data_IF_496505877901
#
_entry.id   IF_496505877901
#
_cell.length_a   1.000
_cell.length_b   1.000
_cell.length_c   1.000
_cell.angle_alpha   90.00
_cell.angle_beta   90.00
_cell.angle_gamma   90.00
#
_symmetry.space_group_name_H-M   'P 1'
#
loop_
_entity.id
_entity.type
_entity.pdbx_description
1 polymer ?
#
# COMPACT_ATOMS: atom_id res chain seq x y z
N UNK A 1 -11.16 11.14 5.09
CA UNK A 1 -11.21 10.41 3.83
C UNK A 1 -10.91 11.33 2.66
N UNK A 2 -10.18 12.40 2.93
CA UNK A 2 -9.81 13.37 1.89
C UNK A 2 -8.94 14.48 2.47
N UNK A 3 -7.63 14.40 2.20
CA UNK A 3 -6.69 15.40 2.68
C UNK A 3 -6.61 15.37 4.20
N UNK A 4 -5.46 15.76 4.74
CA UNK A 4 -5.27 15.77 6.18
C UNK A 4 -5.64 14.45 6.82
N UNK A 5 -5.21 13.35 6.20
CA UNK A 5 -5.50 12.03 6.73
C UNK A 5 -4.99 11.87 8.15
N UNK A 6 -5.22 10.70 8.74
CA UNK A 6 -4.77 10.44 10.10
C UNK A 6 -3.56 9.53 10.15
N UNK A 7 -2.38 10.12 10.30
CA UNK A 7 -1.15 9.35 10.36
C UNK A 7 -1.01 8.64 11.71
N UNK A 8 -1.24 7.34 11.71
CA UNK A 8 -1.15 6.55 12.94
C UNK A 8 0.25 5.94 13.07
N UNK A 9 0.55 5.44 14.26
CA UNK A 9 1.85 4.83 14.53
C UNK A 9 2.13 3.70 13.54
N UNK A 10 1.06 3.13 12.98
CA UNK A 10 1.19 2.03 12.04
C UNK A 10 1.84 2.51 10.74
N UNK A 11 1.49 3.72 10.32
CA UNK A 11 2.04 4.30 9.09
C UNK A 11 3.56 4.17 9.08
N UNK A 12 4.16 4.12 10.26
CA UNK A 12 5.61 4.00 10.37
C UNK A 12 6.05 2.54 10.35
N UNK A 13 5.24 1.68 10.97
CA UNK A 13 5.54 0.24 11.01
C UNK A 13 5.91 -0.28 9.63
N UNK A 14 5.27 0.28 8.60
CA UNK A 14 5.53 -0.15 7.23
C UNK A 14 6.97 0.18 6.83
N UNK A 15 7.36 1.43 7.00
CA UNK A 15 8.71 1.86 6.65
C UNK A 15 9.75 1.17 7.52
N UNK A 16 9.42 0.98 8.79
CA UNK A 16 10.33 0.33 9.74
C UNK A 16 10.37 -1.17 9.48
N UNK A 17 9.44 -1.67 8.67
CA UNK A 17 9.37 -3.09 8.35
C UNK A 17 10.28 -3.42 7.16
N UNK A 18 10.25 -2.55 6.14
CA UNK A 18 11.06 -2.75 4.95
C UNK A 18 12.47 -2.21 5.16
N UNK A 19 12.64 -1.37 6.18
CA UNK A 19 13.94 -0.80 6.49
C UNK A 19 14.78 -1.74 7.33
N UNK A 20 14.13 -2.45 8.24
CA UNK A 20 14.81 -3.41 9.11
C UNK A 20 15.32 -4.60 8.32
N UNK A 21 14.55 -5.01 7.31
CA UNK A 21 14.92 -6.15 6.48
C UNK A 21 15.64 -5.68 5.21
N UNK A 22 15.16 -4.58 4.64
CA UNK A 22 15.75 -4.04 3.43
C UNK A 22 15.83 -5.09 2.33
N UNK A 23 15.09 -6.18 2.52
CA UNK A 23 15.08 -7.27 1.54
C UNK A 23 13.69 -7.45 0.94
N UNK A 24 12.68 -7.46 1.80
CA UNK A 24 11.29 -7.63 1.35
C UNK A 24 10.37 -7.92 2.52
N UNK A 25 9.71 -6.89 3.03
CA UNK A 25 8.78 -7.02 4.15
C UNK A 25 7.34 -6.92 3.68
N UNK A 26 7.16 -6.71 2.38
CA UNK A 26 5.82 -6.59 1.81
C UNK A 26 4.81 -6.15 2.87
N UNK A 27 4.81 -4.86 3.18
CA UNK A 27 3.89 -4.31 4.17
C UNK A 27 2.68 -3.67 3.51
N UNK A 28 1.49 -4.19 3.81
CA UNK A 28 0.26 -3.67 3.25
C UNK A 28 -0.49 -2.81 4.27
N UNK A 29 -0.48 -1.50 4.05
CA UNK A 29 -1.17 -0.57 4.95
C UNK A 29 -2.50 -0.14 4.37
N UNK A 30 -3.55 -0.23 5.19
CA UNK A 30 -4.89 0.17 4.76
C UNK A 30 -5.36 1.40 5.50
N UNK A 31 -5.70 2.44 4.76
CA UNK A 31 -6.17 3.69 5.34
C UNK A 31 -7.67 3.63 5.64
N UNK A 32 -8.03 3.85 6.90
CA UNK A 32 -9.42 3.81 7.31
C UNK A 32 -10.05 5.20 7.23
N UNK A 33 -11.25 5.35 7.78
CA UNK A 33 -11.96 6.63 7.76
C UNK A 33 -11.24 7.65 8.63
N UNK A 34 -10.33 8.40 8.01
CA UNK A 34 -9.57 9.42 8.72
C UNK A 34 -8.55 8.80 9.67
N UNK A 35 -7.82 7.81 9.17
CA UNK A 35 -6.81 7.12 9.96
C UNK A 35 -6.01 6.13 9.11
N UNK A 36 -4.84 5.75 9.60
CA UNK A 36 -3.98 4.82 8.88
C UNK A 36 -3.62 3.62 9.75
N UNK A 37 -3.52 2.46 9.13
CA UNK A 37 -3.18 1.23 9.84
C UNK A 37 -2.58 0.20 8.90
N UNK A 38 -1.92 -0.81 9.48
CA UNK A 38 -1.30 -1.87 8.70
C UNK A 38 -2.06 -3.18 8.85
N UNK A 39 -2.16 -3.93 7.75
CA UNK A 39 -2.86 -5.21 7.76
C UNK A 39 -1.87 -6.37 7.60
N UNK A 40 -0.89 -6.18 6.74
CA UNK A 40 0.12 -7.22 6.50
C UNK A 40 1.51 -6.71 6.85
N UNK A 41 2.37 -7.61 7.29
CA UNK A 41 3.74 -7.26 7.67
C UNK A 41 4.45 -8.44 8.32
N UNK A 42 5.60 -8.81 7.76
CA UNK A 42 6.36 -9.93 8.31
C UNK A 42 7.01 -10.76 7.21
N UNK A 43 7.45 -10.11 6.14
CA UNK A 43 8.09 -10.81 5.03
C UNK A 43 7.12 -11.75 4.35
N UNK A 44 7.26 -11.90 3.03
CA UNK A 44 6.39 -12.78 2.29
C UNK A 44 6.59 -12.67 0.79
N UNK A 45 7.07 -11.51 0.35
CA UNK A 45 7.31 -11.28 -1.07
C UNK A 45 6.00 -11.17 -1.84
N UNK A 46 6.09 -10.96 -3.14
CA UNK A 46 4.91 -10.84 -3.99
C UNK A 46 4.02 -12.07 -3.86
N UNK A 47 4.61 -13.18 -3.44
CA UNK A 47 3.87 -14.42 -3.25
C UNK A 47 2.65 -14.21 -2.37
N UNK A 48 2.86 -13.59 -1.21
CA UNK A 48 1.78 -13.33 -0.27
C UNK A 48 1.04 -12.04 -0.64
N UNK A 49 1.78 -11.07 -1.17
CA UNK A 49 1.19 -9.80 -1.57
C UNK A 49 0.16 -9.99 -2.69
N UNK A 50 0.40 -11.01 -3.52
CA UNK A 50 -0.50 -11.29 -4.62
C UNK A 50 -1.64 -12.21 -4.18
N UNK A 51 -1.44 -12.88 -3.05
CA UNK A 51 -2.47 -13.78 -2.54
C UNK A 51 -3.13 -13.25 -1.28
N UNK A 52 -2.83 -11.99 -0.95
CA UNK A 52 -3.41 -11.36 0.23
C UNK A 52 -4.28 -10.17 -0.16
N UNK A 53 -3.77 -9.33 -1.06
CA UNK A 53 -4.50 -8.16 -1.50
C UNK A 53 -5.91 -8.54 -1.96
N UNK A 54 -6.92 -8.11 -1.18
CA UNK A 54 -8.32 -8.39 -1.48
C UNK A 54 -8.82 -7.62 -2.70
N UNK A 55 -9.59 -8.29 -3.56
CA UNK A 55 -10.13 -7.67 -4.76
C UNK A 55 -11.39 -6.88 -4.44
N UNK A 56 -11.99 -7.16 -3.29
CA UNK A 56 -13.21 -6.48 -2.88
C UNK A 56 -12.91 -5.06 -2.40
N UNK A 57 -11.69 -4.85 -1.93
CA UNK A 57 -11.27 -3.55 -1.45
C UNK A 57 -9.90 -3.17 -2.00
N UNK A 58 -9.46 -1.96 -1.71
CA UNK A 58 -8.16 -1.47 -2.18
C UNK A 58 -7.14 -1.45 -1.04
N UNK A 59 -5.89 -1.68 -1.37
CA UNK A 59 -4.82 -1.69 -0.38
C UNK A 59 -3.47 -1.42 -1.03
N UNK A 60 -2.62 -0.65 -0.34
CA UNK A 60 -1.30 -0.32 -0.84
C UNK A 60 -0.21 -1.05 -0.05
N UNK A 61 0.88 -1.38 -0.73
CA UNK A 61 1.98 -2.07 -0.08
C UNK A 61 3.32 -1.45 -0.39
N UNK A 62 4.22 -1.44 0.60
CA UNK A 62 5.54 -0.87 0.43
C UNK A 62 6.60 -1.97 0.28
N UNK A 63 7.64 -1.68 -0.49
CA UNK A 63 8.71 -2.64 -0.70
C UNK A 63 10.03 -1.93 -0.99
N UNK A 64 10.97 -2.04 -0.06
CA UNK A 64 12.27 -1.40 -0.22
C UNK A 64 12.91 -1.81 -1.55
N UNK A 65 12.86 -0.90 -2.52
CA UNK A 65 13.44 -1.16 -3.83
C UNK A 65 14.92 -0.79 -3.86
N UNK A 66 15.46 -0.45 -2.70
CA UNK A 66 16.86 -0.09 -2.61
C UNK A 66 17.07 1.41 -2.65
N UNK A 67 16.38 2.08 -3.56
CA UNK A 67 16.49 3.53 -3.69
C UNK A 67 15.16 4.22 -3.36
N UNK A 68 14.10 3.78 -4.03
CA UNK A 68 12.78 4.36 -3.80
C UNK A 68 11.79 3.27 -3.39
N UNK A 69 10.63 3.70 -2.90
CA UNK A 69 9.59 2.76 -2.47
C UNK A 69 8.40 2.80 -3.42
N UNK A 70 8.40 1.91 -4.40
CA UNK A 70 7.32 1.83 -5.38
C UNK A 70 6.14 1.03 -4.81
N UNK A 71 5.08 1.74 -4.45
CA UNK A 71 3.88 1.11 -3.90
C UNK A 71 2.69 1.29 -4.83
N UNK A 72 2.09 0.17 -5.23
CA UNK A 72 0.93 0.21 -6.13
C UNK A 72 -0.28 -0.44 -5.47
N UNK A 73 -1.48 0.00 -5.88
CA UNK A 73 -2.72 -0.53 -5.33
C UNK A 73 -3.74 -0.75 -6.43
N UNK A 74 -4.60 -1.74 -6.25
CA UNK A 74 -5.64 -2.04 -7.24
C UNK A 74 -7.01 -1.62 -6.73
N UNK A 75 -7.81 -1.03 -7.61
CA UNK A 75 -9.14 -0.57 -7.26
C UNK A 75 -10.14 -1.73 -7.28
N UNK A 76 -10.90 -1.87 -6.18
CA UNK A 76 -11.90 -2.94 -6.05
C UNK A 76 -13.10 -2.73 -6.97
N UNK A 77 -13.58 -3.81 -7.56
CA UNK A 77 -14.72 -3.75 -8.46
C UNK A 77 -16.03 -3.89 -7.70
N UNK A 78 -15.93 -4.02 -6.38
CA UNK A 78 -17.11 -4.17 -5.53
C UNK A 78 -17.63 -2.81 -5.07
N UNK A 79 -16.72 -1.85 -4.96
CA UNK A 79 -17.09 -0.50 -4.53
C UNK A 79 -15.86 0.41 -4.46
N UNK A 80 -15.33 0.78 -5.64
CA UNK A 80 -14.16 1.64 -5.74
C UNK A 80 -14.46 3.08 -5.31
N UNK A 81 -15.72 3.48 -5.45
CA UNK A 81 -16.14 4.82 -5.08
C UNK A 81 -15.64 5.19 -3.69
N UNK A 82 -15.42 4.18 -2.86
CA UNK A 82 -14.93 4.40 -1.50
C UNK A 82 -13.43 4.65 -1.49
N UNK A 83 -12.66 3.63 -1.88
CA UNK A 83 -11.20 3.73 -1.92
C UNK A 83 -10.71 4.66 -3.03
N UNK A 84 -11.17 4.41 -4.25
CA UNK A 84 -10.78 5.22 -5.40
C UNK A 84 -10.89 6.72 -5.07
N UNK A 85 -11.82 7.05 -4.19
CA UNK A 85 -12.03 8.44 -3.79
C UNK A 85 -11.14 8.80 -2.60
N UNK A 86 -11.26 8.02 -1.53
CA UNK A 86 -10.46 8.25 -0.33
C UNK A 86 -8.97 8.20 -0.63
N UNK A 87 -8.51 7.03 -1.09
CA UNK A 87 -7.10 6.85 -1.41
C UNK A 87 -6.60 7.96 -2.33
N UNK A 88 -7.51 8.54 -3.10
CA UNK A 88 -7.17 9.62 -4.02
C UNK A 88 -6.65 10.83 -3.27
N UNK A 89 -7.48 11.39 -2.39
CA UNK A 89 -7.10 12.56 -1.61
C UNK A 89 -6.35 12.15 -0.34
N UNK A 90 -6.10 10.85 -0.21
CA UNK A 90 -5.40 10.33 0.95
C UNK A 90 -3.97 9.95 0.60
N UNK A 91 -3.74 9.63 -0.67
CA UNK A 91 -2.42 9.25 -1.14
C UNK A 91 -1.36 10.21 -0.63
N UNK A 92 -1.73 11.48 -0.47
CA UNK A 92 -0.81 12.49 0.01
C UNK A 92 -0.17 12.06 1.33
N UNK A 93 -1.00 11.87 2.36
CA UNK A 93 -0.51 11.44 3.67
C UNK A 93 0.50 10.33 3.54
N UNK A 94 0.08 9.21 2.93
CA UNK A 94 0.96 8.06 2.74
C UNK A 94 2.24 8.46 2.02
N UNK A 95 2.08 9.08 0.85
CA UNK A 95 3.22 9.51 0.06
C UNK A 95 4.16 10.38 0.89
N UNK A 96 3.60 11.07 1.88
CA UNK A 96 4.39 11.94 2.75
C UNK A 96 5.05 11.14 3.86
N UNK A 97 4.32 10.17 4.39
CA UNK A 97 4.83 9.32 5.47
C UNK A 97 6.00 8.47 4.99
N UNK A 98 5.82 7.83 3.84
CA UNK A 98 6.86 6.98 3.27
C UNK A 98 8.19 7.73 3.20
N UNK A 99 9.25 7.00 2.86
CA UNK A 99 10.58 7.59 2.76
C UNK A 99 11.16 7.40 1.35
N UNK A 100 11.11 8.45 0.55
CA UNK A 100 11.63 8.37 -0.81
C UNK A 100 10.63 7.79 -1.78
N UNK A 101 9.38 7.65 -1.34
CA UNK A 101 8.32 7.11 -2.17
C UNK A 101 7.99 8.04 -3.32
N UNK A 102 8.72 7.92 -4.42
CA UNK A 102 8.51 8.75 -5.60
C UNK A 102 7.11 8.55 -6.17
N UNK A 103 6.86 9.15 -7.33
CA UNK A 103 5.57 9.03 -7.99
C UNK A 103 5.53 7.84 -8.94
N UNK A 104 6.50 6.93 -8.78
CA UNK A 104 6.59 5.75 -9.62
C UNK A 104 5.47 4.77 -9.30
N UNK A 105 4.69 5.08 -8.27
CA UNK A 105 3.58 4.23 -7.86
C UNK A 105 2.60 4.01 -9.02
N UNK A 106 1.75 3.00 -8.87
CA UNK A 106 0.76 2.69 -9.90
C UNK A 106 -0.59 2.34 -9.28
N UNK A 107 -1.66 2.72 -9.97
CA UNK A 107 -3.00 2.43 -9.48
C UNK A 107 -3.90 1.93 -10.60
N UNK A 108 -4.03 0.62 -10.71
CA UNK A 108 -4.86 0.01 -11.74
C UNK A 108 -5.59 -1.23 -11.21
N UNK A 109 -6.82 -1.42 -11.66
CA UNK A 109 -7.62 -2.57 -11.23
C UNK A 109 -7.68 -3.62 -12.32
N UNK A 110 -6.92 -4.70 -12.15
CA UNK A 110 -6.89 -5.78 -13.12
C UNK A 110 -6.34 -7.07 -12.49
N UNK A 111 -6.80 -8.20 -12.99
CA UNK A 111 -6.36 -9.50 -12.47
C UNK A 111 -4.92 -9.78 -12.88
N UNK A 112 -4.50 -9.19 -13.99
CA UNK A 112 -3.14 -9.39 -14.47
C UNK A 112 -2.11 -8.73 -13.59
N UNK A 113 -2.56 -7.84 -12.71
CA UNK A 113 -1.66 -7.13 -11.81
C UNK A 113 -1.01 -8.10 -10.83
N UNK A 114 -1.75 -9.14 -10.44
CA UNK A 114 -1.24 -10.14 -9.51
C UNK A 114 -0.96 -11.45 -10.22
N UNK A 115 -1.10 -11.44 -11.54
CA UNK A 115 -0.86 -12.64 -12.33
C UNK A 115 0.59 -13.10 -12.23
N UNK A 116 1.52 -12.22 -12.64
CA UNK A 116 2.97 -12.51 -12.60
C UNK A 116 3.50 -12.54 -11.18
N UNK A 117 2.86 -11.80 -10.29
CA UNK A 117 3.28 -11.73 -8.89
C UNK A 117 4.80 -11.65 -8.78
N UNK A 118 5.42 -10.94 -9.72
CA UNK A 118 6.86 -10.78 -9.72
C UNK A 118 7.56 -12.12 -9.89
#
# INVERSE_FOLDING_TARGET
MASGMGVDENCVARFNELKIRKTVKWIVFKIENTKIVVEKDGKGNADEFRGALPANDCRFGVYDCGNKIQFVLWCPDNAPVKPRMTYASSKDALLKKLDGATAVALEAHEMGDLAPLA
#
